data_IF_243767317634
#
_entry.id   IF_243767317634
#
_cell.length_a   1.000
_cell.length_b   1.000
_cell.length_c   1.000
_cell.angle_alpha   90.00
_cell.angle_beta   90.00
_cell.angle_gamma   90.00
#
_symmetry.space_group_name_H-M   'P 1'
#
loop_
_entity.id
_entity.type
_entity.pdbx_description
1 polymer ?
#
# COMPACT_ATOMS: atom_id res chain seq x y z
N UNK A 1 8.01 -7.79 71.16
CA UNK A 1 8.63 -7.71 69.97
C UNK A 1 8.42 -8.49 69.08
N UNK A 2 7.74 -8.55 68.11
CA UNK A 2 8.39 -9.36 66.72
C UNK A 2 7.41 -8.87 65.51
N UNK A 3 8.26 -8.04 65.05
CA UNK A 3 7.65 -7.93 63.04
C UNK A 3 8.32 -9.22 62.51
N UNK A 4 7.82 -9.58 61.92
CA UNK A 4 8.38 -9.64 60.30
C UNK A 4 6.57 -9.61 59.53
N UNK A 5 6.61 -9.51 58.32
CA UNK A 5 7.12 -9.74 56.90
C UNK A 5 6.49 -9.06 55.83
N UNK A 6 7.35 -7.91 54.99
CA UNK A 6 6.98 -7.51 53.93
C UNK A 6 6.39 -8.30 52.64
N UNK A 7 5.86 -8.97 51.86
CA UNK A 7 5.52 -9.45 50.68
C UNK A 7 5.39 -8.75 49.64
N UNK A 8 6.43 -8.51 48.58
CA UNK A 8 6.20 -7.91 47.51
C UNK A 8 4.93 -8.58 46.65
N UNK A 9 4.00 -8.21 46.36
CA UNK A 9 2.92 -9.11 44.86
C UNK A 9 3.47 -7.92 44.06
N UNK A 10 4.04 -9.12 43.16
CA UNK A 10 4.68 -9.09 41.80
C UNK A 10 3.34 -9.25 41.12
N UNK A 11 2.43 -8.29 40.48
CA UNK A 11 0.92 -8.15 39.83
C UNK A 11 1.89 -8.41 38.05
N UNK A 12 1.71 -10.13 37.91
CA UNK A 12 2.01 -10.38 36.32
C UNK A 12 1.15 -10.42 35.51
N UNK A 13 0.93 -8.72 34.29
CA UNK A 13 0.06 -8.56 33.77
C UNK A 13 0.17 -9.76 32.30
N UNK A 14 -1.01 -10.54 32.48
CA UNK A 14 -0.92 -11.47 31.09
C UNK A 14 -1.58 -11.07 30.32
N UNK A 15 -0.69 -10.40 29.45
CA UNK A 15 -1.57 -9.83 28.16
C UNK A 15 -1.74 -11.42 27.06
N UNK A 16 -3.10 -11.99 27.44
CA UNK A 16 -3.21 -12.58 26.45
C UNK A 16 -3.68 -12.36 25.35
N UNK A 17 -2.79 -12.18 24.41
CA UNK A 17 -3.30 -11.78 22.52
C UNK A 17 -3.98 -13.32 22.20
N UNK A 18 -5.11 -12.99 22.18
CA UNK A 18 -6.19 -14.29 22.14
C UNK A 18 -6.15 -13.78 20.77
N UNK A 19 -4.90 -14.91 19.95
CA UNK A 19 -4.78 -15.20 18.53
C UNK A 19 -6.23 -16.05 17.91
N UNK A 20 -7.02 -15.65 16.95
CA UNK A 20 -8.18 -16.05 16.87
C UNK A 20 -7.59 -16.77 15.47
N UNK A 21 -6.31 -17.85 15.70
CA UNK A 21 -6.44 -18.33 14.68
C UNK A 21 -7.34 -19.66 14.41
N UNK A 22 -8.73 -19.55 13.82
CA UNK A 22 -9.39 -20.02 13.38
C UNK A 22 -8.90 -20.31 11.96
N UNK A 23 -8.07 -21.02 11.66
CA UNK A 23 -7.04 -21.63 10.40
C UNK A 23 -8.22 -23.12 10.20
N UNK A 24 -9.60 -22.57 9.15
CA UNK A 24 -9.93 -23.44 8.27
C UNK A 24 -8.99 -23.91 7.23
N UNK A 25 -8.87 -25.50 7.28
CA UNK A 25 -8.48 -26.36 6.33
C UNK A 25 -7.63 -25.75 5.12
N UNK A 26 -6.25 -25.78 4.61
CA UNK A 26 -6.41 -25.87 3.62
C UNK A 26 -6.41 -24.65 2.19
N UNK A 27 -6.93 -23.39 2.95
CA UNK A 27 -6.64 -22.46 1.79
C UNK A 27 -6.11 -21.63 2.55
N UNK A 28 -5.24 -20.62 1.38
CA UNK A 28 -4.45 -19.33 1.85
C UNK A 28 -5.81 -18.03 2.02
N UNK A 29 -5.72 -17.59 3.48
CA UNK A 29 -6.30 -16.79 3.53
C UNK A 29 -6.71 -15.22 2.26
N UNK A 30 -8.17 -15.06 2.26
CA UNK A 30 -8.31 -13.95 1.04
C UNK A 30 -7.43 -13.10 1.01
N UNK A 31 -6.76 -12.48 1.61
CA UNK A 31 -5.67 -11.44 1.67
C UNK A 31 -4.63 -11.95 0.95
N UNK A 32 -3.96 -12.67 1.40
CA UNK A 32 -2.75 -13.26 0.94
C UNK A 32 -2.90 -14.62 -0.45
N UNK A 33 -4.20 -14.87 -0.95
CA UNK A 33 -5.13 -15.09 -2.16
C UNK A 33 -4.61 -14.35 -3.52
N UNK A 34 -4.96 -12.92 -2.53
CA UNK A 34 -5.36 -11.67 -3.33
C UNK A 34 -3.82 -10.93 -3.66
N UNK A 35 -2.91 -10.83 -2.82
CA UNK A 35 -1.48 -10.78 -2.78
C UNK A 35 -0.85 -11.45 -4.07
N UNK A 36 -0.51 -13.05 -3.67
CA UNK A 36 -0.03 -13.77 -4.59
C UNK A 36 -0.71 -13.37 -6.37
N UNK A 37 -1.96 -13.61 -6.04
CA UNK A 37 -2.66 -13.45 -7.46
C UNK A 37 -2.23 -12.50 -8.33
N UNK A 38 -1.92 -11.61 -7.78
CA UNK A 38 -1.43 -10.07 -7.83
C UNK A 38 0.35 -9.52 -8.19
N UNK A 39 1.10 -10.58 -7.40
CA UNK A 39 2.50 -10.51 -7.47
C UNK A 39 2.77 -9.86 -8.42
N UNK A 40 2.74 -10.36 -9.93
CA UNK A 40 3.32 -9.74 -10.60
C UNK A 40 2.85 -8.34 -11.53
N UNK A 41 2.17 -7.74 -10.92
CA UNK A 41 1.69 -6.56 -10.97
C UNK A 41 2.34 -6.11 -9.83
N UNK A 42 2.31 -5.96 -8.93
CA UNK A 42 3.20 -5.64 -7.66
C UNK A 42 4.54 -5.41 -7.79
N UNK A 43 5.29 -6.72 -8.46
CA UNK A 43 6.67 -6.56 -8.90
C UNK A 43 7.19 -5.72 -9.74
N UNK A 44 6.37 -5.25 -10.61
CA UNK A 44 6.30 -4.35 -12.05
C UNK A 44 5.75 -2.95 -11.25
N UNK A 45 5.04 -2.60 -10.29
CA UNK A 45 4.58 -1.12 -9.98
C UNK A 45 6.10 -0.30 -9.57
N UNK A 46 5.73 0.91 -10.64
CA UNK A 46 6.73 1.92 -10.82
C UNK A 46 7.49 1.89 -12.26
N UNK A 47 7.84 0.52 -13.18
CA UNK A 47 8.62 0.26 -13.99
C UNK A 47 8.13 0.67 -15.18
N UNK A 48 6.70 0.61 -15.56
CA UNK A 48 6.01 1.18 -16.66
C UNK A 48 5.40 2.06 -16.02
N UNK A 49 5.51 2.86 -16.65
CA UNK A 49 5.11 4.69 -16.57
C UNK A 49 3.68 4.82 -17.69
N UNK A 50 2.61 4.02 -17.74
CA UNK A 50 1.90 4.39 -18.76
C UNK A 50 0.70 4.41 -18.14
N UNK A 51 -0.35 5.00 -18.80
CA UNK A 51 -1.56 4.94 -18.15
C UNK A 51 -2.48 3.34 -17.85
N UNK A 52 -2.49 2.49 -18.84
CA UNK A 52 -2.71 1.67 -18.66
C UNK A 52 -2.01 0.58 -17.54
N UNK A 53 -0.70 0.53 -17.17
CA UNK A 53 0.24 0.23 -16.31
C UNK A 53 -0.75 0.67 -14.64
N UNK A 54 -0.86 2.15 -14.67
CA UNK A 54 -0.90 2.64 -13.33
C UNK A 54 -2.49 2.57 -13.48
N UNK A 55 -3.42 2.53 -14.27
CA UNK A 55 -5.00 1.99 -14.41
C UNK A 55 -4.88 0.48 -13.19
N UNK A 56 -3.74 -0.45 -13.90
CA UNK A 56 -3.36 -2.29 -13.50
C UNK A 56 -3.18 -1.72 -11.91
N UNK A 57 -2.24 -1.18 -11.53
CA UNK A 57 -1.32 -0.88 -10.25
C UNK A 57 -3.02 -0.31 -9.55
N UNK A 58 -3.71 0.75 -9.73
CA UNK A 58 -4.80 1.21 -8.81
C UNK A 58 -5.80 0.13 -8.77
N UNK A 59 -6.48 -0.41 -9.57
CA UNK A 59 -7.30 -1.84 -9.78
C UNK A 59 -6.84 -3.29 -8.57
N UNK A 60 -5.77 -3.08 -9.00
CA UNK A 60 -5.04 -4.30 -8.19
C UNK A 60 -4.78 -4.11 -6.43
N UNK A 61 -4.24 -2.70 -6.50
CA UNK A 61 -4.56 -2.47 -5.30
C UNK A 61 -5.93 -2.22 -4.22
N UNK A 62 -6.54 -1.53 -4.93
CA UNK A 62 -8.01 -1.29 -4.82
C UNK A 62 -8.88 -3.12 -4.75
N UNK A 63 -8.23 -4.07 -4.86
CA UNK A 63 -8.91 -5.54 -5.18
C UNK A 63 -8.11 -6.01 -3.81
N UNK A 64 -6.89 -5.87 -3.64
CA UNK A 64 -6.44 -6.07 -2.70
C UNK A 64 -6.73 -5.64 -1.22
N UNK A 65 -6.90 -4.23 -1.15
CA UNK A 65 -7.78 -3.84 0.11
C UNK A 65 -9.21 -4.28 0.80
N UNK A 66 -9.50 -4.88 -0.80
CA UNK A 66 -11.30 -5.37 0.01
C UNK A 66 -11.01 -6.49 1.14
N UNK A 67 -10.18 -7.24 0.79
CA UNK A 67 -9.60 -8.33 1.93
C UNK A 67 -8.64 -8.43 2.70
N UNK A 68 -7.57 -6.74 2.71
CA UNK A 68 -6.54 -7.30 3.31
C UNK A 68 -7.23 -6.93 4.92
N UNK A 69 -6.13 -6.75 6.05
CA UNK A 69 -6.57 -6.70 7.74
C UNK A 69 -6.45 -5.54 7.77
N UNK A 70 -7.03 -4.93 8.99
CA UNK A 70 -7.13 -3.35 8.93
C UNK A 70 -5.83 -2.71 9.82
N UNK A 71 -4.70 -3.56 9.63
CA UNK A 71 -3.84 -2.99 10.06
C UNK A 71 -2.90 -2.53 8.77
N UNK A 72 -3.07 -3.07 7.42
CA UNK A 72 -2.49 -2.77 6.03
C UNK A 72 -3.50 -1.91 5.43
N UNK A 73 -5.07 -2.18 5.45
CA UNK A 73 -6.22 -1.58 4.20
C UNK A 73 -6.00 -0.30 3.95
N UNK A 74 -5.49 0.08 4.70
CA UNK A 74 -6.09 1.98 4.34
C UNK A 74 -4.70 2.35 3.82
N UNK A 75 -3.50 1.68 4.02
CA UNK A 75 -1.71 1.43 3.01
C UNK A 75 -2.77 1.51 1.54
N UNK A 76 -3.06 0.35 1.42
CA UNK A 76 -4.24 -0.36 0.08
C UNK A 76 -4.73 0.67 -0.14
N UNK A 77 -5.55 1.12 0.12
CA UNK A 77 -6.60 1.86 -0.21
C UNK A 77 -5.76 3.39 -0.44
N UNK A 78 -5.33 4.23 0.49
CA UNK A 78 -4.05 5.06 0.00
C UNK A 78 -3.28 5.12 -1.29
N UNK A 79 -2.81 3.97 -1.35
CA UNK A 79 -1.71 3.68 -2.87
C UNK A 79 -2.71 3.64 -4.02
N UNK A 80 -3.84 2.87 -4.00
CA UNK A 80 -4.93 3.13 -4.88
C UNK A 80 -5.47 4.62 -5.06
N UNK A 81 -5.79 5.23 -4.30
CA UNK A 81 -6.22 6.45 -4.31
C UNK A 81 -5.12 7.28 -4.81
N UNK A 82 -4.02 7.44 -4.50
CA UNK A 82 -2.54 8.19 -5.00
C UNK A 82 -2.64 7.95 -6.47
N UNK A 83 -2.77 6.56 -6.88
CA UNK A 83 -2.35 6.06 -8.15
C UNK A 83 -3.06 6.66 -9.12
N UNK A 84 -4.88 6.70 -8.61
CA UNK A 84 -5.77 7.07 -9.50
C UNK A 84 -5.66 8.77 -9.55
N UNK A 85 -4.82 9.46 -8.45
CA UNK A 85 -4.90 10.61 -8.55
C UNK A 85 -4.33 11.16 -9.53
N UNK A 86 -2.72 10.40 -9.74
CA UNK A 86 -2.13 10.89 -10.85
C UNK A 86 -2.70 10.46 -12.63
N UNK A 87 -3.63 9.74 -12.42
CA UNK A 87 -4.07 9.43 -13.70
C UNK A 87 -5.22 10.52 -14.17
N UNK A 88 -6.00 10.44 -12.91
CA UNK A 88 -6.85 11.72 -13.08
C UNK A 88 -6.24 13.73 -13.49
N UNK A 89 -4.92 13.59 -12.82
CA UNK A 89 -4.06 14.79 -12.91
C UNK A 89 -3.67 14.61 -14.31
N UNK A 90 -3.30 13.55 -15.31
CA UNK A 90 -3.18 13.57 -16.26
C UNK A 90 -3.97 13.54 -17.49
N UNK A 91 -4.92 13.27 -17.10
CA UNK A 91 -6.51 13.31 -17.99
C UNK A 91 -6.99 14.57 -18.14
N UNK A 92 -6.52 15.41 -17.05
CA UNK A 92 -7.22 17.08 -16.50
C UNK A 92 -6.18 17.74 -17.80
N UNK A 93 -4.93 17.33 -17.56
CA UNK A 93 -3.98 18.51 -18.02
C UNK A 93 -3.80 17.70 -19.85
N UNK A 94 -4.47 16.97 -20.33
CA UNK A 94 -4.65 16.36 -21.51
C UNK A 94 -3.45 15.36 -22.00
N UNK A 95 -2.40 15.27 -21.27
CA UNK A 95 -1.28 14.23 -21.28
C UNK A 95 -1.29 12.75 -20.85
N UNK A 96 -0.66 11.80 -21.43
CA UNK A 96 -0.56 10.71 -20.89
C UNK A 96 0.58 10.51 -20.69
N UNK A 97 0.78 9.30 -19.69
CA UNK A 97 2.16 9.02 -18.70
C UNK A 97 2.75 8.82 -19.58
N UNK A 98 3.21 8.12 -20.70
CA UNK A 98 4.07 7.84 -21.13
C UNK A 98 4.42 8.99 -22.11
N UNK A 99 4.50 10.18 -22.66
CA UNK A 99 4.37 11.59 -22.89
C UNK A 99 5.08 12.17 -22.12
N UNK A 100 5.19 11.98 -20.74
CA UNK A 100 5.30 12.72 -19.67
C UNK A 100 7.35 12.54 -19.91
N UNK A 101 7.84 11.60 -20.73
CA UNK A 101 9.60 11.49 -20.72
C UNK A 101 9.58 12.50 -22.15
N UNK A 102 8.52 13.05 -23.15
CA UNK A 102 8.72 13.83 -24.13
C UNK A 102 9.19 15.01 -23.37
N UNK A 103 10.50 15.74 -23.52
CA UNK A 103 10.83 17.13 -22.94
C UNK A 103 10.36 18.49 -23.92
N UNK A 104 10.29 18.09 -25.33
CA UNK A 104 9.04 18.98 -25.79
C UNK A 104 7.84 19.06 -25.39
N UNK A 105 6.76 17.79 -25.55
CA UNK A 105 5.49 17.80 -24.89
C UNK A 105 5.25 18.25 -23.50
N UNK A 106 5.92 18.15 -22.35
CA UNK A 106 6.47 18.88 -21.02
C UNK A 106 6.93 20.28 -21.13
N UNK A 107 7.62 20.62 -22.45
CA UNK A 107 7.62 22.07 -22.05
C UNK A 107 6.65 23.13 -22.68
N UNK A 108 5.67 22.38 -23.18
CA UNK A 108 4.44 23.22 -23.68
C UNK A 108 3.63 23.06 -22.41
N UNK A 109 3.71 22.65 -21.25
CA UNK A 109 2.46 22.84 -20.29
C UNK A 109 2.93 24.31 -19.82
N UNK A 110 1.70 24.66 -19.56
CA UNK A 110 1.80 26.09 -18.71
C UNK A 110 1.97 25.41 -17.29
N UNK A 111 1.65 26.89 -16.48
CA UNK A 111 1.87 26.99 -14.75
C UNK A 111 1.26 25.94 -14.19
N UNK A 112 0.18 25.98 -14.67
CA UNK A 112 -1.42 25.79 -13.79
C UNK A 112 -1.27 23.76 -14.01
N UNK A 113 -1.45 23.66 -15.22
CA UNK A 113 -0.83 22.13 -15.65
C UNK A 113 0.56 21.97 -14.64
N UNK A 114 1.34 22.05 -15.15
CA UNK A 114 2.46 21.62 -14.41
C UNK A 114 2.38 21.97 -12.52
N UNK A 115 1.71 22.88 -12.18
CA UNK A 115 1.41 22.72 -10.59
C UNK A 115 0.04 21.37 -10.50
N UNK A 116 -0.71 20.91 -11.29
CA UNK A 116 -1.34 20.22 -11.24
C UNK A 116 -1.14 18.39 -11.59
N UNK A 117 -0.03 18.39 -12.21
CA UNK A 117 0.83 17.21 -12.27
C UNK A 117 1.74 17.26 -10.68
N UNK A 118 2.47 18.36 -10.63
CA UNK A 118 3.54 18.11 -9.91
C UNK A 118 2.77 17.82 -8.21
N UNK A 119 1.55 18.13 -7.99
CA UNK A 119 0.93 18.00 -6.84
C UNK A 119 0.52 16.67 -6.61
N UNK A 120 -0.01 16.19 -7.89
CA UNK A 120 -0.47 14.50 -7.58
C UNK A 120 0.88 13.81 -8.04
N UNK A 121 2.19 14.29 -8.28
CA UNK A 121 3.27 13.58 -8.45
C UNK A 121 3.68 13.33 -6.66
N UNK A 122 3.53 14.48 -6.19
CA UNK A 122 4.19 14.97 -4.42
C UNK A 122 3.41 13.87 -3.40
N UNK A 123 2.51 13.54 -3.88
CA UNK A 123 0.76 13.14 -3.16
C UNK A 123 1.39 11.23 -3.55
N UNK A 124 1.25 11.37 -4.73
CA UNK A 124 2.42 9.77 -5.14
C UNK A 124 3.61 9.40 -4.34
N UNK A 125 4.74 10.04 -4.42
CA UNK A 125 5.82 10.00 -3.71
C UNK A 125 5.92 9.77 -2.41
N UNK A 126 4.93 10.81 -1.97
CA UNK A 126 4.68 10.56 -0.10
C UNK A 126 4.14 9.63 0.50
N UNK A 127 3.73 8.41 -0.49
CA UNK A 127 3.37 7.46 -0.22
C UNK A 127 4.59 6.23 0.19
N UNK A 128 6.07 6.77 0.66
CA UNK A 128 6.65 5.70 0.71
C UNK A 128 6.76 4.68 1.66
N UNK A 129 6.23 5.24 2.80
CA UNK A 129 5.54 4.26 4.60
C UNK A 129 4.72 3.40 4.18
N UNK A 130 3.53 3.70 3.59
CA UNK A 130 2.85 2.91 2.70
C UNK A 130 3.14 1.74 1.56
N UNK A 131 4.18 2.09 1.24
CA UNK A 131 4.63 0.97 -0.05
C UNK A 131 5.51 0.37 1.30
N UNK A 132 6.56 0.32 1.95
CA UNK A 132 6.66 -0.51 2.83
C UNK A 132 6.05 -1.08 3.78
N UNK A 133 5.03 -0.74 4.44
CA UNK A 133 4.02 -1.16 5.32
C UNK A 133 3.89 -2.59 4.31
N UNK A 134 3.05 -2.37 3.27
CA UNK A 134 2.18 -3.41 2.60
C UNK A 134 3.53 -4.69 1.95
N UNK A 135 4.69 -4.24 1.70
CA UNK A 135 5.51 -5.30 1.40
C UNK A 135 5.82 -6.42 2.63
N UNK A 136 6.49 -5.35 4.18
CA UNK A 136 6.35 -6.06 4.81
C UNK A 136 5.51 -6.90 5.48
N UNK A 137 4.21 -6.37 5.40
CA UNK A 137 2.78 -7.33 5.59
C UNK A 137 2.92 -8.47 4.89
N UNK A 138 2.82 -8.55 3.51
CA UNK A 138 2.57 -9.35 2.54
C UNK A 138 3.94 -10.45 3.12
N UNK A 139 5.14 -10.16 3.26
CA UNK A 139 6.41 -10.78 4.13
C UNK A 139 5.87 -11.75 5.13
N UNK A 140 5.23 -10.72 5.84
CA UNK A 140 5.20 -11.02 7.82
C UNK A 140 3.96 -12.53 7.22
N UNK A 141 3.03 -11.75 7.18
CA UNK A 141 1.71 -12.75 6.76
C UNK A 141 1.49 -13.58 5.87
N UNK A 142 1.96 -13.36 5.02
CA UNK A 142 1.48 -14.05 3.60
C UNK A 142 2.87 -15.14 2.89
N UNK A 143 3.95 -14.76 3.97
CA UNK A 143 5.45 -15.02 3.20
C UNK A 143 5.33 -14.88 1.74
N UNK A 144 4.92 -13.97 0.99
CA UNK A 144 5.28 -13.24 -0.19
C UNK A 144 5.91 -12.57 -0.28
N UNK A 145 7.40 -12.97 -0.66
CA UNK A 145 8.42 -11.89 -1.46
C UNK A 145 7.83 -11.28 -2.62
N UNK A 146 7.44 -9.60 -2.15
CA UNK A 146 7.51 -8.48 -3.38
C UNK A 146 8.92 -7.49 -3.30
N UNK A 147 9.21 -7.17 -4.87
CA UNK A 147 10.75 -7.01 -4.95
C UNK A 147 10.11 -4.77 -5.52
#
# INVERSE_FOLDING_TARGET
MTRPRVKHAATAVAATLAGVLLAGCGGQSPYCGAVEKNADTLNSFGKTRTDAAYTSYSKTFKSIAKDAPAGVKDDWTTLAKVTDGVLAAQKEVGLPLEDMRDEKVVAELDDAQLKTLNDAYEAFNATADQRTAVVKNAKTECEITLK
#
